data_IF_259193437728
#
_entry.id   IF_259193437728
#
_cell.length_a   1.000
_cell.length_b   1.000
_cell.length_c   1.000
_cell.angle_alpha   90.00
_cell.angle_beta   90.00
_cell.angle_gamma   90.00
#
_symmetry.space_group_name_H-M   'P 1'
#
loop_
_entity.id
_entity.type
_entity.pdbx_description
1 polymer ?
#
# COMPACT_ATOMS: atom_id res chain seq x y z
N UNK A 1 15.58 -16.92 0.27
CA UNK A 1 15.52 -16.01 1.07
C UNK A 1 14.99 -15.16 1.11
N UNK A 2 14.56 -14.01 -0.04
CA UNK A 2 14.05 -12.88 0.02
C UNK A 2 12.80 -13.49 0.37
N UNK A 3 11.87 -14.70 -0.25
CA UNK A 3 10.78 -14.79 -0.32
C UNK A 3 9.86 -15.13 1.12
N UNK A 4 10.57 -16.22 2.06
CA UNK A 4 10.58 -16.04 3.29
C UNK A 4 10.84 -14.80 4.23
N UNK A 5 11.72 -14.70 3.77
CA UNK A 5 11.43 -12.87 4.74
C UNK A 5 10.11 -12.33 4.42
N UNK A 6 9.73 -11.93 3.17
CA UNK A 6 8.61 -11.23 2.38
C UNK A 6 7.28 -11.61 3.63
N UNK A 7 6.92 -13.78 3.40
CA UNK A 7 6.07 -13.86 4.19
C UNK A 7 6.10 -13.82 5.75
N UNK A 8 7.51 -13.79 6.39
CA UNK A 8 7.22 -13.23 7.60
C UNK A 8 6.67 -12.49 8.13
N UNK A 9 7.78 -11.60 7.17
CA UNK A 9 7.44 -9.89 7.45
C UNK A 9 5.95 -9.77 7.47
N UNK A 10 5.55 -9.65 6.13
CA UNK A 10 3.71 -9.86 5.55
C UNK A 10 3.12 -10.24 6.63
N UNK A 11 3.51 -11.54 7.41
CA UNK A 11 2.88 -12.07 8.90
C UNK A 11 2.59 -11.14 9.66
N UNK A 12 4.01 -10.99 9.96
CA UNK A 12 4.36 -10.00 10.93
C UNK A 12 3.47 -8.71 11.56
N UNK A 13 3.25 -8.27 10.20
CA UNK A 13 2.58 -6.78 9.63
C UNK A 13 0.94 -7.04 9.30
N UNK A 14 0.23 -8.31 9.69
CA UNK A 14 -1.32 -8.45 9.69
C UNK A 14 -1.75 -8.49 7.66
N UNK A 15 -0.65 -8.86 7.08
CA UNK A 15 -0.42 -9.04 5.65
C UNK A 15 -0.39 -10.44 5.01
N UNK A 16 -1.55 -10.69 4.32
CA UNK A 16 -1.69 -12.04 3.45
C UNK A 16 -0.45 -11.70 2.53
N UNK A 17 0.76 -12.60 2.17
CA UNK A 17 1.25 -12.24 1.43
C UNK A 17 1.81 -13.67 0.46
N UNK A 18 1.91 -13.96 -0.89
CA UNK A 18 2.76 -14.70 -1.31
C UNK A 18 3.17 -14.50 -2.50
N UNK A 19 4.31 -14.81 -2.58
CA UNK A 19 5.48 -14.72 -4.13
C UNK A 19 5.17 -15.54 -5.07
N UNK A 20 5.11 -14.71 -6.43
CA UNK A 20 4.94 -15.30 -7.56
C UNK A 20 5.95 -15.12 -8.45
N UNK A 21 6.59 -15.78 -9.36
CA UNK A 21 7.54 -15.34 -10.46
C UNK A 21 6.67 -14.40 -11.41
N UNK A 22 6.64 -13.45 -11.43
CA UNK A 22 6.61 -12.32 -12.66
C UNK A 22 6.94 -10.60 -12.04
N UNK A 23 6.84 -9.79 -12.53
CA UNK A 23 7.25 -8.37 -12.95
C UNK A 23 6.13 -7.29 -12.12
N UNK A 24 4.64 -7.31 -12.30
CA UNK A 24 4.27 -6.63 -11.89
C UNK A 24 3.71 -6.67 -10.02
N UNK A 25 4.55 -6.22 -9.14
CA UNK A 25 3.91 -6.51 -7.55
C UNK A 25 2.64 -5.50 -7.80
N UNK A 26 1.34 -6.82 -7.20
CA UNK A 26 0.03 -5.75 -6.56
C UNK A 26 0.20 -5.28 -4.92
N UNK A 27 -0.53 -4.81 -4.56
CA UNK A 27 -1.23 -4.24 -3.15
C UNK A 27 -2.42 -4.23 -3.51
N UNK A 28 -3.75 -5.40 -2.55
CA UNK A 28 -4.60 -5.12 -3.02
C UNK A 28 -5.46 -5.28 -1.41
N UNK A 29 -6.52 -4.56 -0.87
CA UNK A 29 -7.48 -5.05 -0.06
C UNK A 29 -8.81 -5.91 -0.43
N UNK A 30 -8.54 -6.87 0.12
CA UNK A 30 -9.57 -8.45 -0.08
C UNK A 30 -8.92 -9.53 -1.06
N UNK A 31 -8.88 -10.95 -0.52
CA UNK A 31 -8.58 -12.04 -1.42
C UNK A 31 -9.24 -11.68 -2.68
N UNK A 32 -10.46 -11.69 -2.79
CA UNK A 32 -11.08 -12.04 -4.22
C UNK A 32 -10.58 -10.64 -5.03
N UNK A 33 -10.31 -9.75 -4.77
CA UNK A 33 -9.80 -8.45 -5.70
C UNK A 33 -8.05 -8.69 -6.22
N UNK A 34 -8.14 -9.11 -4.82
CA UNK A 34 -6.31 -9.61 -5.15
C UNK A 34 -6.24 -10.86 -6.29
N UNK A 35 -6.99 -11.74 -6.14
CA UNK A 35 -6.68 -12.60 -7.35
C UNK A 35 -7.30 -12.01 -8.87
N UNK A 36 -8.60 -11.38 -9.03
CA UNK A 36 -9.33 -10.87 -10.17
C UNK A 36 -8.61 -9.77 -10.85
N UNK A 37 -7.53 -9.25 -9.87
CA UNK A 37 -6.25 -8.17 -10.27
C UNK A 37 -5.10 -8.95 -10.64
N UNK A 38 -4.68 -9.73 -10.04
CA UNK A 38 -3.66 -10.88 -10.80
C UNK A 38 -3.90 -11.52 -12.36
N UNK A 39 -5.67 -11.92 -12.53
CA UNK A 39 -6.09 -12.51 -13.34
C UNK A 39 -6.27 -11.52 -14.23
N UNK A 40 -6.66 -10.22 -14.50
CA UNK A 40 -6.56 -8.73 -15.61
C UNK A 40 -5.33 -8.54 -16.10
N UNK A 41 -3.92 -8.33 -14.98
CA UNK A 41 -2.95 -8.31 -15.62
C UNK A 41 -2.70 -9.05 -16.49
N UNK A 42 -2.85 -10.44 -15.92
CA UNK A 42 -2.34 -11.67 -16.96
C UNK A 42 -2.89 -11.70 -18.24
N UNK A 43 -4.62 -10.94 -18.51
CA UNK A 43 -5.12 -10.99 -19.46
C UNK A 43 -4.51 -10.15 -20.50
N UNK A 44 -4.04 -9.34 -19.86
CA UNK A 44 -3.32 -8.19 -20.55
C UNK A 44 -2.17 -8.16 -20.42
N UNK A 45 -1.53 -9.60 -20.73
CA UNK A 45 0.04 -9.92 -21.23
C UNK A 45 1.06 -9.38 -20.41
N UNK A 46 0.81 -8.86 -18.76
CA UNK A 46 1.89 -9.29 -18.04
C UNK A 46 2.06 -10.15 -16.68
N UNK A 47 2.87 -10.59 -16.09
CA UNK A 47 3.23 -11.08 -14.72
C UNK A 47 2.77 -10.46 -13.39
N UNK A 48 1.65 -10.79 -12.95
CA UNK A 48 1.66 -10.68 -11.01
C UNK A 48 3.20 -11.57 -10.71
N UNK A 49 3.66 -10.50 -9.67
CA UNK A 49 4.81 -10.97 -9.01
C UNK A 49 4.65 -11.55 -7.67
N UNK A 50 3.09 -10.72 -7.30
CA UNK A 50 2.67 -11.83 -6.05
C UNK A 50 1.29 -12.04 -5.94
N UNK A 51 0.63 -12.31 -4.99
CA UNK A 51 -0.57 -11.84 -4.30
C UNK A 51 -0.35 -10.83 -3.00
N UNK A 52 -0.96 -10.37 -2.72
CA UNK A 52 -0.66 -9.48 -1.77
C UNK A 52 -1.98 -8.91 -0.82
N UNK A 53 -3.19 -9.31 0.24
CA UNK A 53 -4.07 -8.85 0.49
C UNK A 53 -3.73 -7.99 1.87
N UNK A 54 -3.58 -6.81 1.81
CA UNK A 54 -4.09 -6.13 2.80
C UNK A 54 -5.18 -5.71 4.17
N UNK A 55 -6.44 -6.27 3.76
CA UNK A 55 -6.99 -7.13 4.49
C UNK A 55 -8.44 -5.62 4.16
N UNK A 56 -9.39 -5.55 4.56
CA UNK A 56 -10.57 -4.84 4.60
C UNK A 56 -10.67 -3.99 5.98
N UNK A 57 -9.70 -4.12 7.07
CA UNK A 57 -9.54 -3.20 8.20
C UNK A 57 -8.00 -2.64 8.28
N UNK A 58 -7.64 -2.17 6.95
CA UNK A 58 -6.61 -1.29 6.98
C UNK A 58 -7.49 0.26 7.27
N UNK A 59 -8.01 0.09 8.38
CA UNK A 59 -8.85 0.67 9.45
C UNK A 59 -8.26 2.01 10.15
N UNK A 60 -8.55 3.16 10.33
CA UNK A 60 -8.56 4.22 10.81
C UNK A 60 -9.21 3.62 12.09
N UNK A 61 -7.93 3.77 13.26
CA UNK A 61 -8.63 3.57 14.31
C UNK A 61 -7.97 2.20 14.86
N UNK A 62 -6.72 2.00 15.70
CA UNK A 62 -6.45 1.90 16.75
C UNK A 62 -4.71 2.04 16.89
N UNK A 63 -4.29 2.85 17.63
CA UNK A 63 -2.79 3.07 17.83
C UNK A 63 -2.21 2.31 18.51
N UNK A 64 -1.68 1.28 17.97
CA UNK A 64 -0.81 0.55 18.49
C UNK A 64 0.86 1.05 19.15
N UNK A 65 0.97 1.45 19.87
CA UNK A 65 2.24 1.89 20.89
C UNK A 65 3.39 0.80 20.66
N UNK A 66 3.89 0.65 19.29
CA UNK A 66 5.32 -0.24 18.93
C UNK A 66 6.46 0.89 19.91
N UNK A 67 6.73 0.48 20.94
CA UNK A 67 7.67 0.42 21.54
C UNK A 67 9.02 0.06 21.14
N UNK A 68 10.05 0.22 19.96
CA UNK A 68 11.29 -0.21 19.28
C UNK A 68 12.40 0.53 20.23
N UNK A 69 13.01 0.05 21.23
CA UNK A 69 14.15 0.42 21.29
C UNK A 69 14.74 2.66 21.82
N UNK A 70 13.61 3.23 22.14
CA UNK A 70 14.03 4.44 22.70
C UNK A 70 14.18 4.43 24.36
N UNK A 71 14.82 4.30 25.08
CA UNK A 71 15.15 4.82 26.41
C UNK A 71 14.37 6.22 26.56
N UNK A 72 13.09 6.25 26.54
CA UNK A 72 12.64 8.24 26.89
C UNK A 72 12.70 7.94 28.41
N UNK A 73 13.47 8.90 28.44
CA UNK A 73 13.61 9.27 30.63
C UNK A 73 12.50 10.38 30.21
N UNK A 74 11.44 10.18 31.35
CA UNK A 74 10.19 10.63 31.15
C UNK A 74 10.41 12.61 31.41
N UNK A 75 10.04 13.35 30.32
CA UNK A 75 10.11 14.57 30.51
C UNK A 75 8.12 15.14 29.92
N UNK A 76 7.83 15.77 30.66
CA UNK A 76 6.61 16.59 30.90
C UNK A 76 5.27 16.03 30.59
N UNK A 77 4.27 16.36 31.06
CA UNK A 77 2.93 15.68 31.00
C UNK A 77 2.42 16.72 29.92
N UNK A 78 2.72 17.91 29.62
CA UNK A 78 2.05 19.10 28.46
C UNK A 78 2.59 18.29 27.38
N UNK A 79 3.21 17.53 27.05
CA UNK A 79 3.69 17.28 25.90
C UNK A 79 3.20 16.01 25.12
N UNK A 80 2.62 14.83 26.11
CA UNK A 80 1.84 14.02 26.27
C UNK A 80 0.66 14.28 25.54
N UNK A 81 -0.03 15.11 25.49
CA UNK A 81 -1.20 15.79 24.30
C UNK A 81 -1.10 16.00 23.00
N UNK A 82 -0.19 16.91 23.17
CA UNK A 82 0.73 17.27 21.19
C UNK A 82 1.03 15.66 21.20
N UNK A 83 1.44 14.87 21.64
CA UNK A 83 2.11 13.38 21.19
C UNK A 83 1.25 12.42 20.79
N UNK A 84 0.21 13.02 21.66
CA UNK A 84 -1.31 12.13 21.30
C UNK A 84 -1.87 12.33 20.02
N UNK A 85 -1.90 13.53 20.46
CA UNK A 85 -2.41 14.25 19.13
C UNK A 85 -1.82 14.22 17.78
N UNK A 86 -0.50 13.96 17.26
CA UNK A 86 0.64 13.64 16.28
C UNK A 86 0.10 11.80 16.18
N UNK A 87 -0.40 11.24 17.30
CA UNK A 87 -0.23 10.10 17.29
C UNK A 87 -1.66 9.38 17.11
N UNK A 88 -2.62 10.10 17.30
CA UNK A 88 -3.98 9.94 16.76
C UNK A 88 -4.36 10.29 15.50
N UNK A 89 -3.84 10.86 14.52
CA UNK A 89 -4.29 10.36 13.05
C UNK A 89 -3.32 9.23 12.21
N UNK A 90 -2.80 7.84 13.26
CA UNK A 90 -2.34 7.02 12.90
C UNK A 90 -3.56 6.03 12.46
N UNK A 91 -3.88 5.89 11.17
CA UNK A 91 -4.31 4.80 9.97
C UNK A 91 -3.09 3.54 10.91
N UNK A 92 -3.44 2.65 10.37
CA UNK A 92 -2.25 1.56 10.71
C UNK A 92 -1.18 1.76 9.23
N UNK A 93 -0.72 3.16 8.69
CA UNK A 93 0.45 3.57 8.00
C UNK A 93 1.36 2.29 7.78
N UNK A 94 1.51 2.02 8.89
CA UNK A 94 2.60 0.87 8.59
C UNK A 94 2.17 -0.38 8.09
N UNK A 95 1.16 -0.93 7.58
CA UNK A 95 0.48 -2.06 6.68
C UNK A 95 0.84 -1.77 5.27
N UNK A 96 0.09 -0.14 4.41
CA UNK A 96 1.12 0.47 3.31
C UNK A 96 2.43 0.45 3.33
N UNK A 97 2.89 1.01 3.99
CA UNK A 97 4.66 1.10 4.08
C UNK A 97 5.35 -0.47 4.10
N UNK A 98 5.12 -1.20 5.12
CA UNK A 98 5.64 -2.46 4.55
C UNK A 98 4.78 -3.29 3.87
N UNK A 99 3.63 -3.49 3.11
CA UNK A 99 3.47 -3.82 2.30
C UNK A 99 4.68 -3.35 0.67
N UNK A 100 4.93 -1.96 0.51
CA UNK A 100 5.96 -1.46 -0.05
C UNK A 100 7.52 -2.14 -0.09
N UNK A 101 7.89 -2.17 1.47
CA UNK A 101 9.23 -2.67 1.62
C UNK A 101 9.06 -3.77 1.24
N UNK A 102 8.09 -4.72 0.92
CA UNK A 102 8.13 -6.21 0.87
C UNK A 102 7.80 -5.96 -0.83
N UNK A 103 6.96 -5.32 -1.69
CA UNK A 103 6.86 -5.41 -2.76
C UNK A 103 8.83 -4.74 -3.65
N UNK A 104 8.68 -3.57 -2.89
CA UNK A 104 10.25 -3.47 -3.33
C UNK A 104 11.58 -3.83 -2.80
N UNK A 105 11.58 -4.49 -2.34
CA UNK A 105 12.74 -5.89 -1.88
C UNK A 105 12.55 -6.90 -3.06
N UNK A 106 12.09 -7.11 -3.69
CA UNK A 106 12.60 -8.36 -5.00
C UNK A 106 12.70 -7.14 -6.31
N UNK A 107 14.04 -7.40 -6.76
CA UNK A 107 14.32 -6.74 -7.51
C UNK A 107 13.41 -7.18 -8.92
N UNK A 108 12.52 -8.33 -9.03
CA UNK A 108 12.17 -8.55 -10.37
C UNK A 108 11.02 -7.77 -10.67
N UNK A 109 9.85 -6.97 -9.42
CA UNK A 109 9.35 -6.01 -9.53
C UNK A 109 9.67 -5.15 -10.15
N UNK A 110 9.14 -4.72 -11.58
CA UNK A 110 9.48 -3.76 -12.11
C UNK A 110 8.30 -2.30 -12.39
N UNK A 111 6.96 -2.94 -12.14
CA UNK A 111 5.71 -2.00 -11.09
C UNK A 111 5.22 -2.47 -10.46
N UNK A 112 4.07 -1.55 -9.87
CA UNK A 112 3.63 -2.07 -8.86
C UNK A 112 1.51 -1.00 -8.85
N UNK A 113 1.07 -1.97 -8.80
CA UNK A 113 -0.09 -1.81 -9.06
C UNK A 113 -0.91 -1.86 -7.45
N UNK A 114 -1.18 -0.77 -7.59
CA UNK A 114 -2.28 -0.46 -6.08
C UNK A 114 -3.69 -0.62 -6.28
N UNK A 115 -4.57 -1.48 -5.92
CA UNK A 115 -6.15 -1.49 -6.16
C UNK A 115 -6.67 -1.45 -4.89
N UNK A 116 -7.45 -0.85 -4.57
CA UNK A 116 -8.14 -0.84 -3.28
C UNK A 116 -9.63 0.19 -3.57
N UNK A 117 -10.11 -1.03 -3.26
CA UNK A 117 -11.93 -0.60 -3.43
C UNK A 117 -12.54 -0.23 -1.38
N UNK A 118 -12.31 1.00 -1.47
CA UNK A 118 -12.91 1.58 -0.48
C UNK A 118 -14.72 1.56 0.00
N UNK A 119 -14.74 0.39 0.98
CA UNK A 119 -16.07 0.51 1.20
C UNK A 119 -16.57 1.01 2.53
N UNK A 120 -15.70 0.78 3.62
CA UNK A 120 -15.62 1.18 4.93
C UNK A 120 -14.79 2.17 4.85
N UNK A 121 -13.88 2.18 4.45
CA UNK A 121 -13.22 3.29 4.40
C UNK A 121 -12.86 4.61 3.42
N UNK A 122 -12.44 5.24 3.45
CA UNK A 122 -12.79 6.65 2.24
C UNK A 122 -11.60 6.68 1.72
N UNK A 123 -11.12 6.77 0.32
CA UNK A 123 -10.48 6.71 -0.37
C UNK A 123 -9.59 7.98 -0.25
N UNK A 124 -9.72 9.16 0.79
CA UNK A 124 -9.00 10.36 0.51
C UNK A 124 -7.63 9.72 1.75
N UNK A 125 -8.55 9.39 2.71
CA UNK A 125 -7.58 8.34 4.02
C UNK A 125 -6.63 7.39 3.07
N UNK A 126 -7.03 6.53 2.51
CA UNK A 126 -6.13 5.64 1.61
C UNK A 126 -5.15 6.52 1.06
N UNK A 127 -5.49 7.25 0.00
CA UNK A 127 -4.57 7.85 -0.70
C UNK A 127 -3.63 8.65 0.09
N UNK A 128 -3.83 9.08 0.99
CA UNK A 128 -2.70 9.93 1.87
C UNK A 128 -1.87 8.66 2.45
N UNK A 129 -2.51 7.70 3.05
CA UNK A 129 -1.56 6.72 3.03
C UNK A 129 -0.35 6.14 2.73
N UNK A 130 -0.57 5.93 0.90
CA UNK A 130 -0.15 5.17 0.06
C UNK A 130 0.81 6.42 -0.59
N UNK A 131 0.59 8.24 -0.19
CA UNK A 131 1.82 9.05 -0.56
C UNK A 131 2.65 9.34 0.50
N UNK A 132 2.07 8.98 1.92
CA UNK A 132 2.95 9.07 2.69
C UNK A 132 4.25 7.84 3.23
N UNK A 133 3.80 6.33 2.32
CA UNK A 133 4.02 5.88 2.47
C UNK A 133 5.36 5.71 1.08
N UNK A 134 5.17 5.99 -0.09
CA UNK A 134 5.86 6.11 -1.27
C UNK A 134 7.03 7.23 -0.74
N UNK A 135 6.64 8.02 0.00
CA UNK A 135 7.77 8.87 0.40
C UNK A 135 8.96 8.61 0.98
N UNK A 136 8.35 7.68 2.27
CA UNK A 136 9.21 6.91 3.24
C UNK A 136 10.26 5.69 2.27
N UNK A 137 9.30 5.05 1.36
CA UNK A 137 10.51 3.87 0.30
C UNK A 137 10.40 4.41 -0.88
N UNK A 138 12.08 4.64 -0.91
CA UNK A 138 12.68 5.78 -2.60
C UNK A 138 11.59 4.48 -3.53
N UNK A 139 10.82 5.12 -3.53
CA UNK A 139 10.57 3.89 -5.17
C UNK A 139 11.18 4.24 -6.41
N UNK A 140 11.71 3.23 -6.51
CA UNK A 140 12.15 3.03 -7.83
C UNK A 140 11.77 2.72 -9.18
N UNK A 141 10.32 2.58 -8.98
CA UNK A 141 9.31 1.73 -9.93
C UNK A 141 7.97 2.45 -10.09
N UNK A 142 7.67 2.42 -11.23
CA UNK A 142 6.26 2.94 -11.26
C UNK A 142 5.17 2.73 -10.66
N UNK A 143 3.84 2.95 -9.95
CA UNK A 143 2.99 3.07 -9.31
C UNK A 143 1.90 3.43 -9.57
N UNK A 144 1.38 2.57 -10.02
CA UNK A 144 0.02 2.45 -10.93
C UNK A 144 -1.68 2.33 -9.45
N UNK A 145 -2.03 3.19 -9.38
CA UNK A 145 -3.39 3.75 -8.12
C UNK A 145 -4.54 3.38 -8.65
N UNK A 146 -4.99 2.46 -8.40
CA UNK A 146 -7.38 2.25 -8.75
C UNK A 146 -7.68 2.36 -7.45
N UNK A 147 -8.63 3.90 -7.19
CA UNK A 147 -9.53 3.82 -5.65
C UNK A 147 -10.67 3.71 -6.76
N UNK A 148 -11.21 3.26 -5.72
CA UNK A 148 -12.91 3.31 -5.94
C UNK A 148 -13.44 3.21 -4.44
N UNK A 149 -14.73 3.38 -4.48
CA UNK A 149 -15.48 3.89 -3.32
C UNK A 149 -15.74 5.40 -2.51
N UNK A 150 -15.68 5.42 -1.68
CA UNK A 150 -16.68 6.93 -0.62
C UNK A 150 -14.88 8.01 -1.22
N UNK A 151 -15.75 9.20 -1.41
CA UNK A 151 -14.59 10.44 -1.31
C UNK A 151 -13.37 9.79 -2.66
N UNK A 152 -13.57 8.64 -3.27
CA UNK A 152 -12.58 8.87 -4.69
C UNK A 152 -11.73 10.15 -5.72
N UNK A 153 -12.41 11.07 -5.48
CA UNK A 153 -12.12 12.25 -6.44
C UNK A 153 -10.96 13.09 -5.20
N UNK A 154 -11.59 13.17 -4.54
CA UNK A 154 -10.27 13.41 -3.38
C UNK A 154 -9.06 12.82 -3.11
N UNK A 155 -9.03 11.50 -3.14
CA UNK A 155 -8.57 10.49 -2.57
C UNK A 155 -7.28 10.52 -3.92
N UNK A 156 -8.24 10.81 -5.69
CA UNK A 156 -7.48 10.98 -6.85
C UNK A 156 -6.61 12.10 -6.56
N UNK A 157 -7.30 13.28 -5.95
CA UNK A 157 -6.39 14.40 -6.05
C UNK A 157 -5.59 14.40 -4.93
N UNK A 158 -5.37 14.11 -3.92
CA UNK A 158 -4.47 13.97 -3.28
C UNK A 158 -3.14 12.96 -3.88
N UNK A 159 -3.49 12.19 -4.45
CA UNK A 159 -2.52 11.34 -5.32
C UNK A 159 -1.79 12.53 -6.41
N UNK A 160 -2.68 12.88 -6.81
CA UNK A 160 -1.74 14.20 -8.50
C UNK A 160 -1.20 15.18 -7.74
N UNK A 161 -1.98 15.82 -6.35
CA UNK A 161 -0.84 16.97 -6.07
C UNK A 161 0.23 16.44 -4.89
N UNK A 162 0.18 15.42 -4.83
CA UNK A 162 1.42 14.64 -4.22
C UNK A 162 3.06 15.24 -4.89
N UNK A 163 3.23 15.19 -5.82
CA UNK A 163 4.39 16.04 -5.92
C UNK A 163 4.99 14.10 -6.57
N UNK A 164 4.36 12.97 -6.49
CA UNK A 164 5.33 11.35 -6.73
C UNK A 164 4.69 10.84 -8.43
N UNK A 165 5.70 10.38 -8.92
CA UNK A 165 5.11 9.86 -10.12
C UNK A 165 4.45 8.51 -9.89
N UNK A 166 3.31 8.91 -9.36
CA UNK A 166 1.97 8.13 -9.11
C UNK A 166 1.31 7.88 -10.04
N UNK A 167 0.52 7.03 -10.86
CA UNK A 167 -0.38 7.00 -12.18
C UNK A 167 -1.55 6.36 -11.43
N UNK A 168 -2.44 7.62 -11.77
CA UNK A 168 -4.49 7.01 -11.77
C UNK A 168 -4.89 6.07 -12.66
N UNK A 169 -5.54 5.40 -12.00
CA UNK A 169 -6.35 4.56 -12.79
C UNK A 169 -7.64 4.57 -12.86
N UNK A 170 -8.74 4.86 -13.88
CA UNK A 170 -9.80 4.96 -13.67
C UNK A 170 -11.04 3.82 -13.37
N UNK A 171 -10.46 2.42 -13.52
CA UNK A 171 -10.92 1.54 -13.90
C UNK A 171 -9.92 0.42 -14.06
N UNK A 172 -10.63 -0.73 -13.40
CA UNK A 172 -9.53 -2.02 -13.11
C UNK A 172 -8.65 -2.39 -14.68
N UNK A 173 -9.49 -2.45 -15.35
CA UNK A 173 -9.16 -2.28 -16.96
C UNK A 173 -7.72 -1.38 -17.16
N UNK A 174 -8.31 -0.59 -17.05
CA UNK A 174 -7.39 0.89 -17.56
C UNK A 174 -6.27 0.73 -16.26
N UNK A 175 -6.58 0.22 -15.24
CA UNK A 175 -5.32 0.09 -14.04
C UNK A 175 -4.39 -1.37 -14.76
N UNK A 176 -4.55 -2.47 -15.14
CA UNK A 176 -3.62 -3.58 -15.81
C UNK A 176 -3.41 -3.05 -16.45
N UNK A 177 -4.06 -2.13 -17.43
CA UNK A 177 -2.90 -2.16 -18.91
C UNK A 177 -2.43 -0.85 -18.40
N UNK A 178 -2.29 0.04 -18.05
CA UNK A 178 -1.62 0.85 -17.37
C UNK A 178 0.19 0.12 -16.44
N UNK A 179 -0.44 -0.73 -16.01
CA UNK A 179 0.81 -1.57 -15.14
C UNK A 179 1.32 -2.03 -15.91
N UNK A 180 1.16 -3.00 -17.27
CA UNK A 180 1.71 -3.59 -18.48
C UNK A 180 2.43 -2.83 -19.04
N UNK A 181 2.32 -1.58 -19.24
CA UNK A 181 2.74 -0.16 -20.59
C UNK A 181 3.68 0.43 -19.38
N UNK A 182 3.56 0.15 -17.83
CA UNK A 182 4.90 1.27 -17.55
C UNK A 182 6.28 0.37 -17.11
N UNK A 183 6.44 -1.17 -17.12
CA UNK A 183 7.47 -1.62 -17.19
C UNK A 183 7.92 -2.28 -18.46
N UNK A 184 6.71 -2.48 -19.77
CA UNK A 184 7.44 -2.76 -20.78
C UNK A 184 8.56 -1.78 -21.76
#
# INVERSE_FOLDING_TARGET
MIQLWSEVTAAKADLNYIGLDGEIGCMVNGAGLAMATMDIIKLHGGTPANFLDVGGNASEGQVMYYRHGIKIKMIALSWISKIKMYYRQGIKITMVVEAFKILTADDKVKAILVNIFGGIMKCDVIASGIVNAAKQVDLKVPVIVRLEGTNVDQGKRILKESGMALITAEDLDDAAQKAVKAYK
#
